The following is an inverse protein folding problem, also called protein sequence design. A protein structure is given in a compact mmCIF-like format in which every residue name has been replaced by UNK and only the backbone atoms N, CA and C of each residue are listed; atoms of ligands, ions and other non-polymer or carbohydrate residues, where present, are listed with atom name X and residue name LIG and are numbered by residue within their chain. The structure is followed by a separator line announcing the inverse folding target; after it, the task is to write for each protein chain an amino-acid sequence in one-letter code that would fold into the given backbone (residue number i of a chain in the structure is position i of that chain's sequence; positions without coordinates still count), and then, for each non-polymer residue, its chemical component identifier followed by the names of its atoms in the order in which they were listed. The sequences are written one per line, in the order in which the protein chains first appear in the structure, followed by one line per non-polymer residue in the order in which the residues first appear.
data_IF_528541643161
#
_entry.id   IF_528541643161
#
_cell.length_a   1.000
_cell.length_b   1.000
_cell.length_c   1.000
_cell.angle_alpha   90.00
_cell.angle_beta   90.00
_cell.angle_gamma   90.00
#
_symmetry.space_group_name_H-M   'P 1'
#
loop_
_entity.id
_entity.type
_entity.pdbx_description
1 polymer ?
#
# COMPACT_ATOMS: atom_id res chain seq x y z
N UNK A 1 -20.27 9.03 -22.51
CA UNK A 1 -19.38 9.66 -21.12
C UNK A 1 -19.68 8.25 -20.14
N UNK A 2 -18.96 7.67 -19.39
CA UNK A 2 -19.55 6.79 -17.94
C UNK A 2 -20.13 7.71 -17.41
N UNK A 3 -21.03 6.67 -16.66
CA UNK A 3 -21.83 7.07 -15.48
C UNK A 3 -21.28 6.32 -14.17
N UNK A 4 -21.38 6.77 -13.18
CA UNK A 4 -20.73 6.09 -11.98
C UNK A 4 -21.34 6.70 -10.57
N UNK A 5 -22.62 5.77 -9.89
CA UNK A 5 -23.31 6.00 -8.62
C UNK A 5 -21.95 6.06 -7.79
N UNK A 6 -21.64 6.85 -7.74
CA UNK A 6 -20.17 7.19 -6.20
C UNK A 6 -21.11 7.34 -5.13
N UNK A 7 -22.19 7.66 -4.55
CA UNK A 7 -22.96 7.83 -3.71
C UNK A 7 -23.03 6.40 -3.38
N UNK A 8 -23.88 5.49 -3.94
CA UNK A 8 -23.88 3.97 -3.55
C UNK A 8 -22.74 3.58 -3.10
N UNK A 9 -21.20 3.29 -4.20
CA UNK A 9 -20.18 2.60 -4.12
C UNK A 9 -19.84 3.10 -2.30
N UNK A 10 -19.60 4.57 -2.16
CA UNK A 10 -19.49 4.95 -0.87
C UNK A 10 -19.61 4.45 0.19
N UNK A 11 -21.55 4.67 0.27
CA UNK A 11 -22.02 3.47 1.63
C UNK A 11 -22.09 1.96 1.76
N UNK A 12 -22.01 1.51 0.41
CA UNK A 12 -21.39 0.32 0.10
C UNK A 12 -20.17 0.02 1.10
N UNK A 13 -18.81 0.65 0.65
CA UNK A 13 -17.82 0.25 1.23
C UNK A 13 -17.98 0.86 2.64
N UNK A 14 -18.88 1.61 2.96
CA UNK A 14 -18.85 2.05 4.56
C UNK A 14 -18.96 0.70 5.13
N UNK A 15 -20.04 0.53 4.77
CA UNK A 15 -20.42 -0.72 5.56
C UNK A 15 -20.18 -2.16 4.98
N UNK A 16 -19.28 -2.57 3.74
CA UNK A 16 -18.12 -3.48 4.27
C UNK A 16 -17.28 -3.71 5.37
N UNK A 17 -16.69 -2.30 5.38
CA UNK A 17 -15.93 -1.82 6.45
C UNK A 17 -16.50 -2.55 7.49
N UNK A 18 -17.56 -2.24 7.87
CA UNK A 18 -18.56 -2.30 8.93
C UNK A 18 -18.74 -0.99 9.99
N UNK A 19 -19.34 -0.31 9.32
CA UNK A 19 -20.28 0.80 9.97
C UNK A 19 -21.45 0.87 9.79
N UNK A 20 -22.19 0.39 10.45
CA UNK A 20 -23.39 0.02 9.77
C UNK A 20 -24.42 0.06 10.58
N UNK A 21 -24.12 1.42 11.86
CA UNK A 21 -25.26 1.51 12.77
C UNK A 21 -24.59 2.58 13.44
N UNK A 22 -24.99 3.70 13.46
CA UNK A 22 -25.32 5.01 14.14
C UNK A 22 -24.57 5.04 15.45
N UNK A 23 -24.75 4.15 16.51
CA UNK A 23 -23.90 3.73 17.52
C UNK A 23 -22.46 3.43 17.53
N UNK A 24 -22.20 3.31 16.07
CA UNK A 24 -21.10 3.24 15.87
C UNK A 24 -19.76 4.70 15.63
N UNK A 25 -21.17 5.56 15.58
CA UNK A 25 -20.62 7.27 15.48
C UNK A 25 -20.49 7.63 14.30
N UNK A 26 -20.71 6.41 13.24
CA UNK A 26 -20.90 6.55 11.68
C UNK A 26 -21.55 5.43 10.98
N UNK A 27 -22.48 5.85 9.86
CA UNK A 27 -23.19 4.87 9.46
C UNK A 27 -23.07 4.97 8.15
N UNK A 28 -23.01 4.05 7.07
CA UNK A 28 -22.97 3.90 5.88
C UNK A 28 -24.53 4.35 5.24
N UNK A 29 -25.53 4.13 5.97
CA UNK A 29 -26.90 4.73 5.15
C UNK A 29 -27.17 6.03 5.81
N UNK A 30 -26.59 6.32 6.72
CA UNK A 30 -26.46 7.87 6.94
C UNK A 30 -25.72 8.69 6.74
N UNK A 31 -24.98 8.45 6.28
CA UNK A 31 -23.62 8.96 6.22
C UNK A 31 -24.01 10.66 5.41
N UNK A 32 -23.68 12.24 5.15
CA UNK A 32 -23.81 12.76 4.07
C UNK A 32 -22.37 11.95 2.97
N UNK A 33 -22.96 12.25 1.88
CA UNK A 33 -21.84 12.06 1.14
C UNK A 33 -22.53 13.07 0.15
N UNK A 34 -21.07 14.01 -0.36
CA UNK A 34 -21.01 15.07 -0.93
C UNK A 34 -19.62 14.63 -2.34
N UNK A 35 -19.57 14.90 -3.65
CA UNK A 35 -19.49 14.76 -4.70
C UNK A 35 -18.87 15.91 -5.60
N UNK A 36 -17.70 16.50 -5.50
CA UNK A 36 -16.72 17.44 -6.71
C UNK A 36 -16.04 16.82 -7.29
N UNK A 37 -16.40 16.87 -8.45
CA UNK A 37 -15.40 16.23 -9.61
C UNK A 37 -15.53 17.34 -10.56
N UNK A 38 -14.24 17.84 -10.64
CA UNK A 38 -14.28 18.85 -11.86
C UNK A 38 -13.27 18.41 -13.15
N UNK A 39 -13.26 19.38 -14.19
CA UNK A 39 -12.49 18.63 -15.67
C UNK A 39 -10.79 19.11 -15.20
N UNK A 40 -9.93 18.29 -15.74
CA UNK A 40 -8.48 18.44 -15.58
C UNK A 40 -8.39 20.07 -16.53
N UNK A 41 -7.41 20.55 -16.53
CA UNK A 41 -7.23 21.67 -16.41
C UNK A 41 -6.52 21.35 -18.00
N UNK A 42 -7.33 21.92 -19.03
CA UNK A 42 -6.58 22.09 -20.83
C UNK A 42 -5.67 22.07 -20.95
N UNK A 43 -4.49 22.72 -20.14
CA UNK A 43 -3.10 23.12 -19.97
C UNK A 43 -2.22 21.78 -19.78
N UNK A 44 -2.62 20.75 -18.47
CA UNK A 44 -1.83 19.69 -18.39
C UNK A 44 -2.35 18.53 -19.27
N UNK A 45 -3.97 18.79 -19.46
CA UNK A 45 -4.60 17.84 -20.57
C UNK A 45 -3.43 17.40 -21.79
N UNK A 46 -2.98 18.77 -22.54
CA UNK A 46 -2.36 18.53 -23.45
C UNK A 46 -0.85 18.04 -23.13
N UNK A 47 -0.36 17.62 -22.25
CA UNK A 47 0.83 17.21 -22.03
C UNK A 47 0.71 15.65 -21.68
N UNK A 48 -0.70 15.27 -21.25
CA UNK A 48 -0.81 13.81 -21.05
C UNK A 48 -1.75 12.94 -22.28
N UNK A 49 -2.22 14.37 -22.83
CA UNK A 49 -2.57 13.24 -24.03
C UNK A 49 -2.00 12.86 -25.02
N UNK A 50 -1.05 13.63 -25.03
CA UNK A 50 -0.08 13.40 -26.20
C UNK A 50 1.63 13.75 -25.97
N UNK A 51 2.55 12.73 -25.62
CA UNK A 51 3.59 12.67 -25.31
C UNK A 51 4.22 13.76 -26.21
N UNK A 52 5.39 14.54 -25.01
CA UNK A 52 6.25 16.03 -26.10
C UNK A 52 6.78 15.22 -27.32
N UNK A 53 7.45 13.66 -27.05
CA UNK A 53 8.06 12.84 -28.82
C UNK A 53 7.34 12.17 -29.76
N UNK A 54 5.75 12.38 -29.37
CA UNK A 54 4.74 12.31 -30.77
C UNK A 54 3.56 13.56 -31.11
N UNK A 55 3.98 14.92 -30.36
CA UNK A 55 3.22 15.72 -30.79
C UNK A 55 3.20 15.99 -32.07
N UNK A 56 4.30 16.32 -32.78
CA UNK A 56 4.54 16.50 -34.28
C UNK A 56 4.23 15.57 -35.06
N UNK A 57 3.85 14.26 -35.08
CA UNK A 57 3.94 13.39 -35.47
C UNK A 57 2.01 12.79 -35.56
N UNK A 58 2.07 12.26 -36.93
CA UNK A 58 0.39 11.15 -36.51
C UNK A 58 0.50 10.45 -36.11
N UNK A 59 1.10 10.11 -35.21
CA UNK A 59 1.09 8.58 -34.06
C UNK A 59 0.96 9.12 -32.41
N UNK A 60 -0.48 9.41 -32.38
CA UNK A 60 -0.80 9.69 -31.24
C UNK A 60 -1.16 8.84 -29.66
N UNK A 61 -0.56 7.42 -29.98
CA UNK A 61 -1.05 5.99 -29.21
C UNK A 61 0.42 6.44 -27.83
N UNK A 62 1.36 7.62 -28.02
CA UNK A 62 1.64 7.83 -26.78
C UNK A 62 1.39 8.64 -25.60
N UNK A 63 1.11 8.96 -24.60
CA UNK A 63 0.65 9.60 -23.65
C UNK A 63 1.19 9.79 -22.80
N UNK A 64 1.74 11.22 -22.49
CA UNK A 64 3.13 11.64 -21.31
C UNK A 64 2.65 11.29 -20.33
N UNK A 65 3.50 11.06 -19.67
CA UNK A 65 3.46 11.33 -17.88
C UNK A 65 2.43 12.73 -17.24
N UNK A 66 1.70 12.10 -16.53
CA UNK A 66 0.60 13.03 -16.16
C UNK A 66 1.32 13.78 -14.97
N UNK A 67 2.78 13.41 -14.16
CA UNK A 67 3.48 14.34 -13.61
C UNK A 67 4.99 14.15 -13.75
N UNK A 68 5.64 15.37 -13.07
CA UNK A 68 7.02 14.81 -13.09
C UNK A 68 7.34 14.23 -11.59
N UNK A 69 8.41 13.09 -11.11
CA UNK A 69 8.67 12.94 -10.16
C UNK A 69 9.21 11.75 -9.78
N UNK A 70 9.52 10.66 -8.64
CA UNK A 70 10.41 10.13 -8.47
C UNK A 70 9.64 8.80 -7.77
N UNK A 71 9.47 7.31 -8.35
CA UNK A 71 8.39 6.41 -8.39
C UNK A 71 9.70 5.10 -7.66
N UNK A 72 9.05 4.89 -6.59
CA UNK A 72 10.45 4.01 -6.09
C UNK A 72 9.53 2.14 -5.97
N UNK A 73 10.19 1.46 -5.85
CA UNK A 73 10.10 0.24 -5.80
C UNK A 73 10.81 -0.65 -5.49
N UNK A 74 10.09 -1.69 -4.61
CA UNK A 74 10.81 -2.29 -3.52
C UNK A 74 10.78 -3.79 -3.44
N UNK A 75 11.80 -4.96 -3.25
CA UNK A 75 11.70 -6.21 -2.94
C UNK A 75 12.74 -6.93 -2.01
N UNK A 76 11.94 -7.55 -1.11
CA UNK A 76 13.36 -7.93 -0.24
C UNK A 76 12.70 -9.84 0.22
N UNK A 77 13.83 -10.80 0.21
CA UNK A 77 13.65 -12.17 0.13
C UNK A 77 13.35 -12.39 2.00
N UNK A 78 12.39 -11.77 2.25
CA UNK A 78 11.88 -12.00 3.59
C UNK A 78 10.39 -12.84 3.88
N UNK A 79 9.78 -12.65 2.69
CA UNK A 79 8.35 -12.95 2.97
C UNK A 79 7.66 -13.84 1.28
N UNK A 80 6.84 -14.63 1.50
CA UNK A 80 6.51 -15.32 -0.06
C UNK A 80 6.50 -14.38 -0.84
N UNK A 81 5.74 -12.94 -0.51
CA UNK A 81 5.73 -12.14 -1.41
C UNK A 81 6.59 -11.14 -1.64
N UNK A 82 7.92 -11.38 -1.27
CA UNK A 82 9.02 -10.60 -1.07
C UNK A 82 9.04 -9.20 -1.07
N UNK A 83 7.99 -9.11 0.35
CA UNK A 83 8.03 -7.66 1.37
C UNK A 83 8.47 -7.88 2.20
N UNK A 84 9.12 -6.50 2.78
CA UNK A 84 9.80 -6.73 4.02
C UNK A 84 8.82 -7.06 5.58
N UNK A 85 9.45 -7.99 5.87
CA UNK A 85 8.63 -8.63 7.16
C UNK A 85 8.03 -7.56 8.24
N UNK A 86 8.62 -6.54 8.44
CA UNK A 86 7.37 -6.02 9.30
C UNK A 86 6.19 -5.09 8.97
N UNK A 87 6.40 -4.83 8.06
CA UNK A 87 4.54 -4.00 7.42
C UNK A 87 4.07 -5.30 6.92
N UNK A 88 4.41 -6.52 6.40
CA UNK A 88 3.83 -8.09 6.29
C UNK A 88 2.97 -8.29 7.43
N UNK A 89 3.66 -8.56 8.38
CA UNK A 89 3.38 -8.77 9.71
C UNK A 89 2.06 -7.83 10.29
N UNK A 90 2.52 -6.81 9.91
CA UNK A 90 1.45 -5.38 10.44
C UNK A 90 0.40 -5.58 9.86
N UNK A 91 0.11 -5.58 8.51
CA UNK A 91 -0.88 -5.90 7.15
C UNK A 91 -1.66 -7.38 7.60
N UNK A 92 -0.95 -8.54 8.07
CA UNK A 92 -1.56 -9.25 8.37
C UNK A 92 -2.23 -9.37 9.46
N UNK A 93 -1.69 -8.68 10.90
CA UNK A 93 -2.55 -8.46 12.02
C UNK A 93 -3.91 -7.40 12.32
N UNK A 94 -3.31 -6.91 11.08
CA UNK A 94 -4.76 -5.27 11.00
C UNK A 94 -5.80 -6.70 10.27
N UNK A 95 -5.34 -7.42 9.16
CA UNK A 95 -6.49 -8.25 8.48
C UNK A 95 -7.33 -9.17 9.67
N UNK A 96 -6.38 -9.63 10.08
CA UNK A 96 -6.92 -10.94 11.41
C UNK A 96 -7.78 -10.43 12.05
N UNK A 97 -7.28 -9.06 12.96
CA UNK A 97 -8.73 -8.34 13.53
C UNK A 97 -9.97 -8.30 12.98
N UNK A 98 -9.91 -7.62 11.08
CA UNK A 98 -11.24 -7.42 10.52
C UNK A 98 -11.84 -8.61 10.70
N UNK A 99 -10.96 -9.75 9.88
CA UNK A 99 -11.85 -11.36 10.10
C UNK A 99 -12.49 -11.55 11.43
N UNK A 100 -12.10 -11.29 12.57
CA UNK A 100 -12.51 -11.78 13.80
C UNK A 100 -13.70 -10.98 14.13
N UNK A 101 -13.70 -9.79 13.28
CA UNK A 101 -14.47 -8.65 13.67
C UNK A 101 -16.03 -9.40 12.98
N UNK A 102 -15.80 -9.22 11.78
CA UNK A 102 -16.76 -9.74 10.93
C UNK A 102 -17.37 -11.04 10.37
N UNK A 103 -16.37 -12.13 11.20
CA UNK A 103 -17.33 -13.20 11.62
C UNK A 103 -17.59 -13.32 12.93
N UNK A 104 -17.64 -12.42 13.34
CA UNK A 104 -18.72 -12.53 15.08
C UNK A 104 -17.90 -12.98 16.00
N UNK A 105 -16.59 -13.65 15.73
CA UNK A 105 -15.46 -14.41 16.58
C UNK A 105 -15.38 -13.58 17.82
N UNK A 106 -14.99 -12.10 17.59
CA UNK A 106 -14.39 -11.06 18.33
C UNK A 106 -15.71 -10.10 18.25
N UNK A 107 -16.64 -10.13 18.50
CA UNK A 107 -17.90 -9.33 18.04
C UNK A 107 -17.68 -8.17 19.12
N UNK A 108 -17.43 -7.70 20.11
CA UNK A 108 -16.90 -6.56 20.79
C UNK A 108 -15.82 -5.40 20.04
N UNK A 109 -15.08 -5.79 18.79
CA UNK A 109 -14.53 -5.32 17.82
C UNK A 109 -15.08 -4.35 16.74
N UNK A 110 -14.11 -3.00 17.06
CA UNK A 110 -14.64 -2.21 16.12
C UNK A 110 -13.84 -1.68 14.80
N UNK A 111 -14.08 -0.92 13.82
CA UNK A 111 -13.38 -0.90 12.45
C UNK A 111 -11.77 -0.51 12.87
N UNK A 112 -11.85 0.64 13.60
CA UNK A 112 -10.34 1.37 14.16
C UNK A 112 -9.75 0.37 14.37
N UNK A 113 -8.67 0.12 13.19
CA UNK A 113 -7.22 -0.68 14.53
C UNK A 113 -6.25 -0.42 13.60
N UNK A 114 -4.87 -0.33 14.43
CA UNK A 114 -3.85 -0.18 14.19
C UNK A 114 -2.41 -1.27 14.61
N UNK A 115 -1.34 -1.48 14.27
CA UNK A 115 -0.83 -2.23 14.69
C UNK A 115 0.84 -1.40 13.96
N UNK A 116 1.58 -2.19 14.43
CA UNK A 116 2.67 -1.61 14.15
C UNK A 116 3.91 -3.46 14.48
N UNK A 117 4.77 -3.24 13.82
CA UNK A 117 5.91 -4.29 14.24
C UNK A 117 7.41 -4.10 14.16
N UNK A 118 8.28 -4.35 15.46
CA UNK A 118 9.57 -4.42 15.44
C UNK A 118 9.79 -5.07 15.37
N UNK A 119 11.07 -5.59 14.55
CA UNK A 119 11.66 -6.81 13.76
C UNK A 119 13.06 -6.51 14.13
N UNK A 120 14.00 -7.43 15.06
CA UNK A 120 15.31 -7.57 15.41
C UNK A 120 15.74 -8.09 13.89
N UNK A 121 17.01 -7.53 13.29
CA UNK A 121 17.57 -8.16 12.28
C UNK A 121 19.69 -8.64 12.98
N UNK A 122 20.41 -9.14 12.34
CA UNK A 122 21.40 -9.15 12.20
C UNK A 122 22.31 -8.17 11.74
N UNK A 123 23.56 -8.37 11.61
CA UNK A 123 24.12 -7.81 10.90
C UNK A 123 24.44 -8.12 9.73
N UNK A 124 24.01 -9.27 9.19
CA UNK A 124 23.67 -10.05 7.59
C UNK A 124 22.39 -9.23 7.18
N UNK A 125 21.38 -8.47 7.62
CA UNK A 125 20.38 -8.11 7.60
C UNK A 125 18.97 -9.42 7.61
N UNK A 126 19.41 -10.17 8.54
CA UNK A 126 18.56 -11.47 8.63
C UNK A 126 17.77 -11.37 9.72
N UNK A 127 16.36 -11.45 8.92
CA UNK A 127 15.64 -11.39 10.34
C UNK A 127 15.56 -11.71 11.93
N UNK A 128 15.64 -12.19 12.89
CA UNK A 128 15.92 -12.92 14.15
C UNK A 128 14.40 -13.23 15.10
N UNK A 129 14.06 -12.15 15.52
CA UNK A 129 13.28 -11.90 15.94
C UNK A 129 11.90 -10.52 16.37
N UNK A 130 10.89 -11.22 16.53
CA UNK A 130 9.81 -10.08 16.83
C UNK A 130 10.43 -9.50 17.96
N UNK A 131 10.87 -8.22 18.28
CA UNK A 131 10.77 -7.47 19.70
C UNK A 131 9.84 -6.90 20.03
N UNK A 132 9.21 -6.00 19.51
CA UNK A 132 8.05 -5.20 19.49
C UNK A 132 6.15 -5.69 19.02
N UNK A 133 5.52 -6.01 19.82
CA UNK A 133 4.38 -5.48 18.86
C UNK A 133 3.21 -5.04 19.62
N UNK A 134 2.91 -3.39 18.31
CA UNK A 134 1.78 -2.06 19.10
C UNK A 134 0.44 -2.81 18.61
N UNK A 135 -0.77 -3.20 19.08
CA UNK A 135 -1.89 -3.02 18.63
C UNK A 135 -2.70 -2.28 19.47
N UNK A 136 -3.50 -1.46 18.64
CA UNK A 136 -4.74 -0.32 18.98
C UNK A 136 -5.71 -0.68 17.98
N UNK A 137 -6.96 -1.34 19.05
CA UNK A 137 -8.26 -1.75 18.23
C UNK A 137 -9.28 -0.82 19.02
N UNK A 138 -10.01 -0.42 18.36
CA UNK A 138 -11.36 -0.15 18.78
C UNK A 138 -12.57 -0.92 19.60
N UNK A 139 -13.08 -1.02 20.32
CA UNK A 139 -14.01 -1.68 20.75
C UNK A 139 -14.73 -1.06 21.40
N UNK A 140 -16.15 -1.82 21.85
CA UNK A 140 -17.29 -1.73 22.39
C UNK A 140 -16.99 -0.98 23.81
N UNK A 141 -17.93 -0.47 24.87
CA UNK A 141 -17.91 0.01 25.70
C UNK A 141 -17.75 -0.81 27.14
N UNK A 142 -17.94 -2.17 27.09
CA UNK A 142 -18.78 -3.56 27.86
C UNK A 142 -17.74 -4.84 28.16
N UNK A 143 -16.75 -4.37 27.59
CA UNK A 143 -15.13 -5.32 27.30
C UNK A 143 -14.12 -4.67 27.75
N UNK A 144 -14.05 -5.45 28.84
CA UNK A 144 -12.60 -5.26 29.91
C UNK A 144 -11.41 -5.45 29.01
N UNK A 145 -10.03 -4.34 29.15
CA UNK A 145 -8.75 -4.72 28.77
C UNK A 145 -8.36 -5.80 28.46
N UNK A 146 -8.05 -6.10 29.71
CA UNK A 146 -7.69 -7.93 30.00
C UNK A 146 -8.00 -9.17 29.31
N UNK A 147 -9.70 -9.01 29.42
CA UNK A 147 -10.23 -9.46 27.90
C UNK A 147 -9.37 -9.34 26.44
N UNK A 148 -9.58 -8.00 26.29
CA UNK A 148 -9.38 -7.59 24.72
C UNK A 148 -7.99 -8.08 24.91
N UNK A 149 -6.89 -7.44 25.96
CA UNK A 149 -5.10 -7.66 25.64
C UNK A 149 -5.39 -9.39 25.19
N UNK A 150 -6.32 -10.72 25.79
CA UNK A 150 -6.06 -11.82 26.16
C UNK A 150 -6.29 -12.61 24.74
N UNK A 151 -7.65 -11.82 24.49
CA UNK A 151 -7.85 -12.56 22.90
C UNK A 151 -7.25 -11.97 22.26
N UNK A 152 -6.50 -10.74 21.85
CA UNK A 152 -5.72 -9.92 20.85
C UNK A 152 -4.19 -11.22 20.88
N UNK A 153 -3.85 -11.77 22.09
CA UNK A 153 -2.74 -12.15 22.13
C UNK A 153 -2.95 -13.67 21.58
N UNK A 154 -3.74 -14.48 21.97
CA UNK A 154 -4.59 -15.84 21.63
C UNK A 154 -5.00 -16.13 20.46
N UNK A 155 -5.48 -14.90 19.26
CA UNK A 155 -6.87 -14.99 18.26
C UNK A 155 -5.86 -14.27 17.14
N UNK A 156 -4.95 -13.52 17.97
CA UNK A 156 -4.82 -12.24 16.26
C UNK A 156 -3.15 -12.76 16.60
N UNK A 157 -2.01 -12.34 17.55
CA UNK A 157 -0.71 -12.71 17.63
C UNK A 157 -0.17 -13.72 17.60
N UNK A 158 -0.79 -14.65 18.16
CA UNK A 158 -0.23 -16.13 17.92
C UNK A 158 -0.54 -17.02 16.71
N UNK A 159 -1.64 -16.18 16.06
CA UNK A 159 -1.97 -16.90 14.50
C UNK A 159 -1.39 -16.18 13.51
N UNK A 160 -0.82 -15.00 13.97
CA UNK A 160 -0.46 -14.33 12.29
C UNK A 160 1.22 -14.44 12.07
N UNK A 161 1.59 -14.40 13.86
CA UNK A 161 3.55 -13.94 14.08
C UNK A 161 3.57 -15.70 14.09
N UNK A 162 4.93 -15.89 13.14
CA UNK A 162 5.45 -17.26 13.45
C UNK A 162 6.22 -17.26 14.72
N UNK A 163 5.75 -18.88 15.36
CA UNK A 163 5.98 -18.75 16.82
C UNK A 163 7.75 -18.75 16.99
N UNK A 164 8.55 -19.24 16.26
CA UNK A 164 10.24 -19.30 15.93
C UNK A 164 10.55 -17.44 16.07
N UNK A 165 9.34 -16.49 15.99
CA UNK A 165 10.02 -14.99 15.54
C UNK A 165 9.47 -14.07 17.33
N UNK A 166 8.63 -15.57 17.78
CA UNK A 166 8.45 -14.91 19.22
C UNK A 166 8.91 -15.52 20.21
N UNK A 167 9.67 -14.97 21.46
CA UNK A 167 10.61 -15.17 22.54
C UNK A 167 9.99 -14.57 23.84
N UNK A 168 10.27 -14.95 24.93
CA UNK A 168 9.98 -14.18 26.29
C UNK A 168 10.29 -12.87 26.55
N UNK A 169 11.35 -12.03 25.30
CA UNK A 169 11.69 -10.73 25.82
C UNK A 169 10.69 -10.30 24.74
N UNK A 170 9.84 -10.64 23.80
CA UNK A 170 8.81 -10.08 23.06
C UNK A 170 8.01 -9.33 23.61
N UNK A 171 8.11 -7.86 23.36
CA UNK A 171 7.13 -6.80 24.08
C UNK A 171 5.63 -6.76 23.47
N UNK A 172 4.92 -7.19 24.41
CA UNK A 172 3.54 -6.51 23.94
C UNK A 172 2.59 -5.67 24.30
N UNK A 173 2.21 -4.27 23.44
CA UNK A 173 1.69 -3.15 23.67
C UNK A 173 -0.06 -3.09 22.88
N UNK A 174 -1.22 -4.18 23.72
CA UNK A 174 -2.10 -4.11 23.49
C UNK A 174 -3.38 -2.53 24.25
N UNK A 175 -3.91 -2.01 23.20
CA UNK A 175 -4.26 -0.74 23.77
C UNK A 175 -3.82 0.12 24.53
N UNK A 176 -2.42 0.67 24.66
CA UNK A 176 -1.84 0.88 25.91
C UNK A 176 -1.95 2.23 26.24
N UNK A 177 -2.74 2.90 25.39
CA UNK A 177 -3.42 4.45 26.10
C UNK A 177 -4.80 3.86 27.11
N UNK A 178 -5.33 2.62 27.09
CA UNK A 178 -6.61 2.47 27.75
C UNK A 178 -7.57 2.35 26.48
N UNK A 179 -8.90 2.76 26.95
CA UNK A 179 -10.16 2.62 26.45
C UNK A 179 -10.08 3.26 25.27
N UNK A 180 -10.76 2.44 24.31
CA UNK A 180 -10.72 3.07 23.08
C UNK A 180 -11.71 2.23 22.27
N UNK A 181 -13.44 3.23 22.72
CA UNK A 181 -14.44 3.01 22.17
C UNK A 181 -14.96 4.37 21.15
N UNK A 182 -14.33 5.31 21.22
CA UNK A 182 -14.73 6.71 20.62
C UNK A 182 -13.43 6.16 19.44
N UNK A 183 -13.46 6.09 18.06
CA UNK A 183 -12.77 6.25 16.97
C UNK A 183 -13.17 6.08 15.69
N UNK A 184 -12.19 5.86 14.37
CA UNK A 184 -13.03 5.92 13.27
C UNK A 184 -13.31 7.38 13.11
N UNK A 185 -14.20 7.82 11.75
CA UNK A 185 -14.63 8.91 11.26
C UNK A 185 -15.05 10.06 12.18
N UNK A 186 -15.96 9.41 13.72
CA UNK A 186 -16.22 10.25 14.44
C UNK A 186 -14.51 10.87 15.41
N UNK A 187 -13.86 9.89 15.37
CA UNK A 187 -12.51 9.94 16.61
C UNK A 187 -11.85 11.13 15.78
N UNK A 188 -11.19 10.51 14.66
CA UNK A 188 -10.18 12.01 13.72
C UNK A 188 -11.18 11.61 11.83
N UNK A 189 -10.91 13.03 10.99
CA UNK A 189 -10.95 12.74 9.88
C UNK A 189 -9.88 12.13 9.34
N UNK A 190 -9.87 11.24 8.03
CA UNK A 190 -9.12 10.79 7.43
C UNK A 190 -9.05 11.42 5.91
N UNK A 191 -7.99 11.48 5.35
CA UNK A 191 -7.38 11.93 3.97
C UNK A 191 -7.07 10.69 3.08
N UNK A 192 -7.47 10.24 1.93
CA UNK A 192 -6.27 9.47 1.42
C UNK A 192 -5.51 10.06 0.58
N UNK A 193 -3.92 8.85 0.65
CA UNK A 193 -3.16 9.43 0.22
C UNK A 193 -1.60 9.85 1.84
N UNK A 194 -2.59 10.11 2.79
CA UNK A 194 -1.71 10.06 4.12
C UNK A 194 -0.91 9.01 4.93
N UNK A 195 -1.14 7.91 4.25
CA UNK A 195 -0.46 7.24 4.70
C UNK A 195 0.36 6.30 3.57
N UNK A 196 1.21 7.22 2.85
CA UNK A 196 2.13 6.37 1.52
C UNK A 196 3.05 5.72 2.10
N UNK A 197 3.58 5.86 3.73
CA UNK A 197 4.29 4.91 4.01
C UNK A 197 3.82 3.38 4.11
N UNK A 198 2.37 3.47 5.03
CA UNK A 198 1.80 1.64 5.53
C UNK A 198 1.17 1.70 3.78
N UNK A 199 1.00 2.25 2.56
CA UNK A 199 0.16 1.72 1.54
C UNK A 199 1.72 0.92 0.71
N UNK A 200 2.90 1.32 1.02
CA UNK A 200 4.20 0.66 0.30
C UNK A 200 5.22 -0.50 1.28
N UNK A 201 6.19 0.20 1.77
CA UNK A 201 6.85 -0.62 2.04
C UNK A 201 7.52 -0.64 3.81
N UNK A 202 6.51 -0.04 4.70
CA UNK A 202 6.68 0.48 5.84
C UNK A 202 7.96 0.91 6.56
N UNK A 203 8.57 1.80 5.27
CA UNK A 203 10.12 3.04 5.76
C UNK A 203 11.03 2.02 5.55
N UNK A 204 10.89 1.01 4.76
CA UNK A 204 12.17 -0.15 4.07
C UNK A 204 12.65 0.40 2.75
N UNK A 205 11.73 1.59 2.14
CA UNK A 205 12.09 1.70 0.98
C UNK A 205 11.88 3.24 1.22
N UNK A 206 12.62 3.67 -0.02
CA UNK A 206 12.49 5.40 -0.50
C UNK A 206 10.69 5.24 -0.19
N UNK A 207 10.38 6.58 -0.68
CA UNK A 207 8.92 6.78 -1.31
C UNK A 207 9.39 8.37 -1.76
N UNK A 208 8.62 8.64 -3.03
CA UNK A 208 8.60 9.86 -3.97
C UNK A 208 7.81 11.28 -3.55
N UNK A 209 6.84 10.50 -2.82
CA UNK A 209 5.64 11.04 -2.30
C UNK A 209 4.51 11.01 -2.21
N UNK A 210 4.56 10.53 -3.86
CA UNK A 210 3.07 10.68 -4.60
C UNK A 210 1.85 9.58 -3.80
N UNK A 211 0.80 9.62 -3.51
CA UNK A 211 -0.49 9.21 -3.56
C UNK A 211 -0.73 7.96 -4.32
N UNK A 212 -1.19 7.14 -4.11
CA UNK A 212 -2.23 5.80 -5.05
C UNK A 212 -3.60 6.03 -5.17
N UNK A 213 -3.70 5.96 -4.16
CA UNK A 213 -5.59 5.70 -4.58
C UNK A 213 -6.01 7.10 -4.46
N UNK A 214 -7.15 6.88 -5.71
CA UNK A 214 -7.58 8.02 -6.18
C UNK A 214 -7.27 8.58 -7.54
N UNK A 215 -6.19 7.74 -7.99
CA UNK A 215 -5.25 8.11 -9.29
C UNK A 215 -5.84 7.37 -10.44
N UNK A 216 -5.92 7.28 -11.40
CA UNK A 216 -6.23 6.29 -12.21
C UNK A 216 -4.72 5.86 -13.44
N UNK A 217 -4.67 4.69 -14.07
CA UNK A 217 -3.61 4.45 -14.39
C UNK A 217 -2.62 5.13 -15.27
N UNK A 218 -2.60 6.86 -15.83
CA UNK A 218 -2.06 7.32 -16.46
C UNK A 218 -1.27 7.89 -15.89
N UNK A 219 -1.76 8.12 -14.28
CA UNK A 219 -0.68 8.92 -13.35
C UNK A 219 0.33 7.89 -12.72
N UNK A 220 1.69 8.32 -13.37
CA UNK A 220 2.82 7.88 -12.90
C UNK A 220 2.87 7.50 -11.70
N UNK A 221 2.92 8.64 -10.21
CA UNK A 221 2.58 8.21 -9.45
C UNK A 221 2.15 6.87 -8.40
N UNK A 222 1.00 6.26 -9.44
CA UNK A 222 0.42 5.29 -9.14
C UNK A 222 0.74 3.84 -10.14
N UNK A 223 0.72 4.38 -11.48
CA UNK A 223 1.12 3.19 -12.21
C UNK A 223 3.10 2.66 -12.52
N UNK A 224 3.66 3.83 -12.10
CA UNK A 224 5.09 3.97 -12.48
C UNK A 224 5.90 3.57 -10.75
N UNK A 225 5.15 3.39 -9.77
CA UNK A 225 5.30 2.95 -8.36
C UNK A 225 4.95 1.09 -8.60
N UNK A 226 3.77 0.90 -9.35
CA UNK A 226 3.73 -0.49 -9.59
C UNK A 226 4.29 -1.04 -10.30
N UNK A 227 4.91 -0.83 -11.30
CA UNK A 227 6.00 -1.15 -12.25
C UNK A 227 7.64 -1.10 -11.22
N UNK A 228 8.19 -0.14 -10.93
CA UNK A 228 8.84 -0.50 -9.93
C UNK A 228 8.93 -1.58 -9.00
N UNK A 229 7.85 -1.80 -8.49
CA UNK A 229 7.98 -2.86 -7.77
C UNK A 229 7.50 -4.54 -8.15
N UNK A 230 7.03 -4.40 -9.92
CA UNK A 230 6.91 -5.54 -10.33
C UNK A 230 8.61 -5.96 -10.55
N UNK A 231 9.14 -4.85 -11.32
CA UNK A 231 10.86 -4.86 -11.19
C UNK A 231 11.37 -5.31 -10.39
N UNK A 232 11.12 -4.73 -9.11
CA UNK A 232 12.13 -5.21 -7.78
C UNK A 232 12.05 -6.55 -7.98
N UNK A 233 10.42 -7.24 -8.01
CA UNK A 233 10.02 -8.66 -7.18
C UNK A 233 10.64 -9.28 -8.30
N UNK A 234 10.40 -9.28 -9.51
CA UNK A 234 11.56 -10.05 -10.96
C UNK A 234 12.66 -10.17 -10.83
N UNK A 235 13.25 -9.27 -9.79
CA UNK A 235 14.91 -9.38 -9.91
C UNK A 235 14.92 -9.94 -8.52
N UNK A 236 14.11 -10.27 -7.69
CA UNK A 236 14.43 -10.96 -6.83
C UNK A 236 14.18 -12.19 -6.82
N UNK A 237 12.49 -12.65 -7.30
CA UNK A 237 12.40 -13.54 -7.74
C UNK A 237 13.23 -14.63 -8.46
N UNK A 238 14.06 -13.97 -9.55
CA UNK A 238 14.88 -14.22 -10.59
C UNK A 238 16.37 -14.95 -9.58
N UNK A 239 16.52 -14.31 -8.59
CA UNK A 239 17.74 -14.50 -7.97
C UNK A 239 18.58 -14.12 -7.86
N UNK A 240 18.54 -12.99 -8.63
CA UNK A 240 19.80 -11.69 -8.87
C UNK A 240 20.30 -11.01 -7.76
N UNK A 241 19.30 -10.92 -6.77
CA UNK A 241 19.21 -9.63 -5.64
C UNK A 241 18.33 -10.65 -4.09
N UNK A 242 19.15 -10.04 -3.57
CA UNK A 242 18.40 -11.03 -2.07
C UNK A 242 17.43 -9.68 -1.86
N UNK A 243 18.08 -8.52 -2.02
CA UNK A 243 17.50 -6.77 -1.66
C UNK A 243 17.41 -6.32 -2.99
N UNK A 244 16.06 -5.25 -3.49
CA UNK A 244 16.87 -4.32 -4.46
C UNK A 244 15.45 -3.69 -4.25
N UNK A 245 16.10 -2.12 -4.61
CA UNK A 245 15.17 -0.84 -4.37
C UNK A 245 15.76 -0.46 -6.22
N UNK A 246 14.31 0.00 -6.69
CA UNK A 246 14.11 0.14 -7.94
C UNK A 246 13.44 1.98 -7.57
N UNK A 247 14.30 2.83 -8.59
CA UNK A 247 13.88 4.33 -8.75
C UNK A 247 13.46 4.48 -10.07
N UNK A 248 12.56 4.93 -10.55
CA UNK A 248 12.11 5.51 -11.88
C UNK A 248 11.64 6.89 -11.81
N UNK A 249 12.14 7.58 -12.60
CA UNK A 249 11.90 9.44 -12.85
C UNK A 249 11.32 9.85 -14.05
N UNK A 250 10.11 10.46 -14.54
CA UNK A 250 9.36 11.11 -15.04
C UNK A 250 9.66 12.60 -14.91
N UNK A 251 9.44 13.20 -16.23
CA UNK A 251 9.13 14.54 -16.31
C UNK A 251 7.80 14.80 -17.22
N UNK A 252 6.88 15.67 -16.36
CA UNK A 252 5.92 16.08 -17.08
C UNK A 252 5.51 15.79 -18.54
N UNK A 253 4.79 14.99 -19.12
CA UNK A 253 4.61 15.06 -20.72
C UNK A 253 5.53 14.64 -21.83
N UNK A 254 6.34 13.61 -20.79
CA UNK A 254 7.12 13.19 -21.63
C UNK A 254 7.18 11.56 -21.45
N UNK A 255 7.01 11.01 -22.30
CA UNK A 255 6.82 9.44 -22.03
C UNK A 255 7.46 8.50 -21.41
N UNK A 256 9.09 8.95 -22.03
CA UNK A 256 10.24 7.90 -21.56
C UNK A 256 10.23 8.29 -20.13
N UNK A 257 10.88 7.26 -19.21
CA UNK A 257 11.36 7.69 -17.83
C UNK A 257 12.71 8.59 -17.85
N UNK A 258 12.85 9.34 -17.82
CA UNK A 258 13.82 10.40 -17.44
C UNK A 258 15.42 10.10 -16.56
N UNK A 259 15.34 9.02 -15.83
CA UNK A 259 16.00 8.59 -15.16
C UNK A 259 15.50 7.13 -14.62
N UNK A 260 16.43 6.10 -14.51
CA UNK A 260 16.24 4.50 -13.86
C UNK A 260 17.56 4.09 -13.19
N UNK A 261 16.99 3.96 -11.45
CA UNK A 261 18.62 3.46 -10.58
C UNK A 261 18.18 2.37 -9.94
N UNK A 262 19.28 1.46 -10.21
CA UNK A 262 19.07 0.33 -8.92
C UNK A 262 19.55 0.49 -8.29
N UNK A 263 19.27 -0.31 -6.52
CA UNK A 263 20.54 -0.60 -5.52
C UNK A 263 19.90 -1.48 -5.53
N UNK A 264 21.09 -2.72 -5.15
CA UNK A 264 20.57 -4.39 -4.82
C UNK A 264 21.48 -3.97 -2.90
N UNK A 265 22.18 -3.50 -2.24
CA UNK A 265 22.32 -2.96 -1.23
C UNK A 265 23.32 -3.73 -1.01
N UNK A 266 24.44 -4.53 -1.75
CA UNK A 266 25.14 -5.35 -2.24
C UNK A 266 25.05 -7.05 -1.97
N UNK A 267 23.55 -7.12 -2.23
CA UNK A 267 23.09 -8.47 -2.46
C UNK A 267 23.02 -9.05 -3.62
N UNK A 268 23.63 -8.47 -4.81
CA UNK A 268 24.05 -9.34 -5.97
C UNK A 268 24.90 -9.07 -6.39
N UNK A 269 25.93 -10.35 -7.24
CA UNK A 269 27.24 -10.57 -7.66
C UNK A 269 27.18 -9.79 -9.27
N UNK A 270 25.94 -8.94 -9.56
CA UNK A 270 25.73 -8.50 -10.69
C UNK A 270 26.20 -6.87 -10.29
N UNK A 271 26.89 -6.08 -11.22
CA UNK A 271 26.88 -4.83 -11.21
C UNK A 271 25.41 -4.26 -11.41
N UNK A 272 24.96 -3.25 -10.74
CA UNK A 272 23.86 -2.35 -10.84
C UNK A 272 23.54 -2.11 -12.67
N UNK A 273 24.63 -1.42 -13.21
CA UNK A 273 24.22 -1.05 -14.73
C UNK A 273 24.31 -2.11 -15.62
N UNK A 274 24.36 -3.74 -15.16
CA UNK A 274 23.67 -4.83 -16.13
C UNK A 274 22.22 -5.04 -15.66
N UNK A 275 21.47 -4.27 -14.61
CA UNK A 275 20.43 -4.64 -13.92
C UNK A 275 20.11 -3.94 -14.72
N UNK A 276 20.30 -2.38 -14.98
CA UNK A 276 19.08 -1.47 -15.29
C UNK A 276 19.39 -1.92 -16.77
N UNK A 277 20.35 -2.27 -17.72
CA UNK A 277 20.74 -2.68 -19.30
C UNK A 277 19.08 -3.95 -19.64
N UNK A 278 19.34 -4.55 -18.35
CA UNK A 278 18.20 -6.02 -18.68
C UNK A 278 16.39 -5.29 -18.46
N UNK A 279 16.67 -4.48 -17.44
CA UNK A 279 15.29 -3.79 -17.02
C UNK A 279 14.93 -2.73 -18.44
N UNK A 280 16.08 -2.29 -19.25
CA UNK A 280 15.49 -1.48 -20.27
C UNK A 280 15.17 -2.06 -21.15
N UNK A 281 15.89 -3.34 -21.42
CA UNK A 281 15.43 -4.25 -22.64
C UNK A 281 13.87 -5.18 -22.44
N UNK A 282 13.81 -5.31 -21.08
CA UNK A 282 12.49 -6.23 -21.03
C UNK A 282 11.30 -5.33 -20.68
N UNK A 283 11.15 -4.19 -19.95
CA UNK A 283 10.10 -3.37 -19.40
C UNK A 283 9.72 -2.22 -20.47
N UNK A 284 8.70 -1.69 -20.54
CA UNK A 284 8.54 -0.85 -21.31
C UNK A 284 7.90 0.09 -20.55
N UNK A 285 8.16 1.32 -20.19
CA UNK A 285 8.10 2.32 -18.53
C UNK A 285 7.46 3.73 -19.36
N UNK A 286 6.95 3.47 -20.33
CA UNK A 286 6.30 4.06 -20.79
C UNK A 286 4.94 4.17 -20.37
N UNK A 287 4.21 4.92 -19.82
CA UNK A 287 2.89 5.24 -19.17
C UNK A 287 1.92 3.92 -20.13
N UNK A 288 1.65 4.30 -21.41
CA UNK A 288 0.97 3.28 -22.25
C UNK A 288 1.81 1.68 -22.08
N UNK A 289 3.01 1.70 -21.74
CA UNK A 289 3.71 0.36 -22.03
C UNK A 289 3.38 -0.25 -20.27
N UNK A 290 3.19 0.79 -19.51
CA UNK A 290 3.06 0.19 -18.33
C UNK A 290 1.51 -0.30 -18.17
N UNK A 291 1.00 0.13 -18.54
CA UNK A 291 -1.01 -0.04 -18.50
C UNK A 291 -1.30 -1.14 -19.29
N UNK A 292 -0.36 -1.27 -20.32
CA UNK A 292 -0.75 -2.61 -20.97
C UNK A 292 0.40 -4.00 -20.60
N UNK A 293 1.44 -3.69 -19.74
CA UNK A 293 2.38 -4.86 -19.36
C UNK A 293 1.46 -5.02 -18.05
N UNK A 294 0.90 -4.58 -17.00
CA UNK A 294 0.65 -4.79 -16.02
C UNK A 294 -1.20 -4.97 -16.41
N UNK A 295 -1.79 -4.58 -17.26
CA UNK A 295 -3.37 -4.83 -17.40
C UNK A 295 -4.13 -3.79 -16.37
N UNK A 296 -3.53 -2.48 -15.95
CA UNK A 296 -4.13 -1.97 -15.14
C UNK A 296 -5.32 -1.21 -15.17
N UNK A 297 -6.21 -1.65 -16.55
CA UNK A 297 -7.67 -1.55 -16.79
C UNK A 297 -7.84 -2.35 -16.71
N UNK A 298 -7.91 -3.26 -15.83
CA UNK A 298 -8.91 -4.08 -15.46
C UNK A 298 -9.07 -3.58 -13.91
N UNK A 299 -10.60 -4.13 -13.28
CA UNK A 299 -10.85 -3.71 -12.33
C UNK A 299 -10.34 -4.34 -10.67
N UNK A 300 -9.10 -4.26 -10.23
CA UNK A 300 -7.93 -4.51 -9.36
C UNK A 300 -8.28 -3.70 -8.34
N UNK A 301 -8.81 -2.55 -8.23
CA UNK A 301 -8.00 -1.09 -7.45
C UNK A 301 -8.90 -1.18 -6.10
N UNK A 302 -10.30 -2.17 -6.13
CA UNK A 302 -10.75 -2.56 -4.70
C UNK A 302 -9.81 -3.15 -3.63
N UNK A 303 -8.99 -4.14 -4.17
CA UNK A 303 -8.03 -5.02 -3.72
C UNK A 303 -6.97 -4.03 -3.22
N UNK A 304 -6.56 -2.81 -3.79
CA UNK A 304 -5.27 -2.33 -3.13
C UNK A 304 -5.96 -1.32 -2.46
N UNK A 305 -7.19 -1.35 -1.99
CA UNK A 305 -7.28 -0.12 -1.01
C UNK A 305 -7.25 0.15 0.70
N UNK A 306 -6.93 -1.51 0.77
CA UNK A 306 -6.17 -1.80 2.15
C UNK A 306 -5.55 -2.95 2.50
N UNK A 307 -4.84 -2.38 3.65
CA UNK A 307 -3.62 -3.37 3.55
C UNK A 307 -2.48 -3.68 2.74
N UNK A 308 -2.12 -1.99 2.63
CA UNK A 308 -0.90 -1.76 1.35
C UNK A 308 -1.52 -2.17 -0.20
N UNK A 309 -0.46 -1.84 -1.31
CA UNK A 309 -0.82 -1.80 -2.10
C UNK A 309 0.12 -2.81 -2.91
N UNK A 310 0.76 -4.00 -2.41
CA UNK A 310 1.73 -4.46 -3.25
C UNK A 310 1.04 -5.96 -2.61
#
# INVERSE_FOLDING_TARGET
TAYVDIQKIVRQTVKDIGYTRAKYGFDGETVAVLVAIDEQSPDIAQGVDAALEVRDQDEKDDIGAGDQGLMFGFAVDETPELMPLPIALSHRLVRRLAELRKEKVLPYLRPDAKSQVTVEYDDQGQPQRVDTIVISTQHDDETTLEQIEKDIKEQVINEVIPHELLDDETKYFINPTGRFVIGGPQGDAGLTGRKIIVDTYGGDARHGGGAFSGKDATKVDRSASYAARYIAKNIVAAGLAKKVEVQLAYAIGVAQPVSISINTFGTSDLPESKLIEAVRKNFDLRPAGIIEMLDLRRPIYKQTAAYGHF
#
